data_IF_930541888240
#
_entry.id   IF_930541888240
#
_cell.length_a   1.000
_cell.length_b   1.000
_cell.length_c   1.000
_cell.angle_alpha   90.00
_cell.angle_beta   90.00
_cell.angle_gamma   90.00
#
_symmetry.space_group_name_H-M   'P 1'
#
loop_
_entity.id
_entity.type
_entity.pdbx_description
1 polymer ?
#
# COMPACT_ATOMS: atom_id res chain seq x y z
N UNK A 1 25.82 -9.14 -0.12
CA UNK A 1 24.59 -8.56 -0.55
C UNK A 1 23.10 -9.22 0.01
N UNK A 2 22.99 -8.38 1.06
CA UNK A 2 21.80 -8.84 1.95
C UNK A 2 20.81 -8.64 1.11
N UNK A 3 19.59 -9.48 1.23
CA UNK A 3 18.48 -8.63 0.45
C UNK A 3 17.81 -7.68 1.84
N UNK A 4 17.73 -6.18 0.97
CA UNK A 4 16.85 -5.60 1.31
C UNK A 4 15.24 -5.89 1.73
N UNK A 5 15.27 -6.61 2.11
CA UNK A 5 13.80 -7.09 2.94
C UNK A 5 13.14 -6.43 4.10
N UNK A 6 11.85 -6.35 3.65
CA UNK A 6 10.83 -5.17 4.16
C UNK A 6 9.95 -6.07 5.00
N UNK A 7 9.36 -5.96 6.32
CA UNK A 7 7.91 -5.93 6.69
C UNK A 7 7.15 -5.47 6.66
N UNK A 8 6.16 -6.08 5.86
CA UNK A 8 4.63 -5.54 5.37
C UNK A 8 5.02 -4.56 4.02
N UNK A 9 4.72 -3.20 4.01
CA UNK A 9 5.17 -2.11 3.65
C UNK A 9 5.42 -0.97 3.82
N UNK A 10 6.78 -0.63 3.92
CA UNK A 10 7.39 0.51 4.38
C UNK A 10 6.94 1.80 3.92
N UNK A 11 6.59 3.12 4.04
CA UNK A 11 6.04 4.31 4.00
C UNK A 11 7.11 4.71 2.75
N UNK A 12 8.65 4.38 3.28
CA UNK A 12 9.54 5.01 1.76
C UNK A 12 9.40 4.52 0.33
N UNK A 13 8.92 3.18 0.44
CA UNK A 13 8.27 2.67 -0.65
C UNK A 13 7.23 2.89 -1.92
N UNK A 14 6.32 3.89 -0.91
CA UNK A 14 5.50 4.78 -1.77
C UNK A 14 5.75 5.62 -3.42
N UNK A 15 6.76 6.54 -3.07
CA UNK A 15 7.63 6.68 -4.34
C UNK A 15 7.80 6.34 -5.54
N UNK A 16 8.70 4.94 -5.03
CA UNK A 16 8.83 3.89 -6.04
C UNK A 16 7.68 3.24 -7.01
N UNK A 17 6.29 3.30 -6.25
CA UNK A 17 5.24 3.55 -7.40
C UNK A 17 4.41 4.05 -8.15
N UNK A 18 5.37 5.28 -8.24
CA UNK A 18 4.40 6.06 -9.25
C UNK A 18 4.69 6.27 -10.53
N UNK A 19 5.20 4.93 -11.10
CA UNK A 19 5.60 4.61 -12.76
C UNK A 19 5.06 3.08 -13.24
N UNK A 20 4.14 2.56 -11.60
CA UNK A 20 4.13 1.29 -11.83
C UNK A 20 2.80 1.20 -12.83
N UNK A 21 1.77 2.14 -12.97
CA UNK A 21 0.25 1.96 -13.65
C UNK A 21 0.14 3.43 -14.12
N UNK A 22 -0.95 3.69 -14.67
CA UNK A 22 -1.70 4.53 -15.44
C UNK A 22 -1.44 6.05 -14.78
N UNK A 23 -1.86 7.16 -15.31
CA UNK A 23 -1.94 8.40 -15.10
C UNK A 23 -2.68 8.71 -13.70
N UNK A 24 -3.67 8.13 -13.77
CA UNK A 24 -4.79 8.10 -12.23
C UNK A 24 -3.68 7.81 -11.49
N UNK A 25 -3.41 6.65 -11.14
CA UNK A 25 -2.51 6.06 -10.23
C UNK A 25 -1.12 6.70 -9.94
N UNK A 26 -0.44 7.45 -10.89
CA UNK A 26 0.38 8.42 -10.55
C UNK A 26 0.06 9.25 -9.89
N UNK A 27 -0.67 10.22 -10.20
CA UNK A 27 -1.60 11.25 -9.55
C UNK A 27 -1.88 11.02 -7.85
N UNK A 28 -1.97 10.06 -8.05
CA UNK A 28 -2.36 8.90 -6.67
C UNK A 28 -1.25 9.16 -5.49
N UNK A 29 -0.22 8.50 -6.14
CA UNK A 29 1.16 8.37 -5.85
C UNK A 29 1.93 9.90 -5.52
N UNK A 30 1.69 10.55 -5.82
CA UNK A 30 2.05 12.03 -6.18
C UNK A 30 1.80 13.10 -5.13
N UNK A 31 0.02 12.80 -4.86
CA UNK A 31 -0.49 13.48 -3.26
C UNK A 31 -0.13 12.52 -2.40
N UNK A 32 0.00 11.04 -2.30
CA UNK A 32 0.37 10.59 -1.14
C UNK A 32 1.70 10.73 -0.65
N UNK A 33 2.72 10.49 -1.21
CA UNK A 33 4.55 10.74 -1.07
C UNK A 33 4.51 12.28 -0.49
N UNK A 34 3.47 13.37 -0.74
CA UNK A 34 3.30 14.42 0.21
C UNK A 34 3.48 14.73 1.36
N UNK A 35 2.56 13.40 2.17
CA UNK A 35 1.83 13.55 2.98
C UNK A 35 2.80 13.07 4.43
N UNK A 36 2.65 13.50 5.42
CA UNK A 36 3.30 12.52 6.66
C UNK A 36 3.17 11.24 6.48
N UNK A 37 3.81 10.13 7.15
CA UNK A 37 4.24 8.88 7.37
C UNK A 37 2.16 8.56 8.02
N UNK A 38 2.23 9.27 9.42
CA UNK A 38 1.19 8.69 10.08
C UNK A 38 -0.33 9.49 9.59
N UNK A 39 -0.19 10.16 8.34
CA UNK A 39 -1.82 10.26 7.67
C UNK A 39 -2.61 9.51 7.84
N UNK A 40 -4.21 9.56 7.89
CA UNK A 40 -4.66 8.21 7.33
C UNK A 40 -4.72 7.79 5.91
N UNK A 41 -4.48 9.11 4.71
CA UNK A 41 -4.17 8.69 3.63
C UNK A 41 -2.71 7.56 3.39
N UNK A 42 -1.65 7.85 3.96
CA UNK A 42 -0.85 7.02 3.77
C UNK A 42 -0.62 5.58 4.68
N UNK A 43 -1.31 5.99 6.13
CA UNK A 43 -1.69 4.34 6.28
C UNK A 43 -2.98 3.51 5.76
N UNK A 44 -4.15 4.13 4.99
CA UNK A 44 -4.68 3.55 3.94
C UNK A 44 -4.28 2.85 2.79
N UNK A 45 -3.45 3.59 2.22
CA UNK A 45 -2.66 2.89 0.96
C UNK A 45 -1.54 1.72 1.68
N UNK A 46 -0.69 2.14 2.58
CA UNK A 46 0.13 0.38 3.06
C UNK A 46 -0.88 -0.20 3.11
N UNK A 47 -1.86 -0.10 4.07
CA UNK A 47 -3.13 -1.39 3.98
C UNK A 47 -3.41 -2.05 2.89
N UNK A 48 -3.92 -1.37 1.45
CA UNK A 48 -3.91 -1.84 0.14
C UNK A 48 -3.40 -2.60 0.10
N UNK A 49 -1.61 -1.81 -0.05
CA UNK A 49 -0.60 -2.87 -0.55
C UNK A 49 -0.39 -4.05 -0.07
N UNK A 50 -0.47 -3.95 1.53
CA UNK A 50 -0.62 -5.13 2.34
C UNK A 50 -1.56 -6.29 2.04
N UNK A 51 -2.60 -5.38 1.66
CA UNK A 51 -3.76 -6.70 1.80
C UNK A 51 -3.65 -7.07 -0.06
N UNK A 52 -3.40 -6.20 -0.99
CA UNK A 52 -3.24 -7.08 -2.08
C UNK A 52 -1.93 -7.60 -2.51
N UNK A 53 -0.72 -7.87 -1.37
CA UNK A 53 0.63 -8.57 -1.16
C UNK A 53 -0.32 -10.53 -0.85
N UNK A 54 -1.50 -9.90 0.07
CA UNK A 54 -2.07 -11.12 0.74
C UNK A 54 -1.09 -11.73 1.63
N UNK A 55 -0.75 -11.00 2.41
CA UNK A 55 0.29 -10.90 3.98
C UNK A 55 -0.85 -11.21 5.37
N UNK A 56 -2.08 -10.68 5.42
CA UNK A 56 -2.52 -11.41 6.36
C UNK A 56 -3.05 -12.53 6.58
N UNK A 57 -3.41 -13.62 5.47
CA UNK A 57 -4.03 -15.12 5.39
C UNK A 57 -2.92 -15.38 4.97
N UNK A 58 -1.60 -15.27 4.98
CA UNK A 58 0.15 -16.04 4.21
C UNK A 58 0.13 -17.16 5.60
N UNK A 59 0.12 -18.59 4.77
CA UNK A 59 1.16 -19.52 5.85
C UNK A 59 2.40 -19.16 6.22
N UNK A 60 2.74 -19.48 7.41
CA UNK A 60 4.25 -19.08 8.12
C UNK A 60 4.97 -19.34 6.49
N UNK A 61 5.39 -20.23 5.62
CA UNK A 61 6.38 -20.89 5.04
C UNK A 61 6.34 -20.23 3.86
N UNK A 62 5.11 -19.00 3.30
CA UNK A 62 4.99 -18.47 2.62
C UNK A 62 5.82 -16.90 2.55
N UNK A 63 5.98 -16.80 3.52
CA UNK A 63 7.01 -15.01 3.52
C UNK A 63 6.58 -13.74 3.43
N UNK A 64 5.20 -13.65 2.84
CA UNK A 64 4.84 -12.71 2.10
C UNK A 64 5.00 -11.81 3.10
N UNK A 65 5.05 -11.55 4.17
CA UNK A 65 5.11 -10.50 5.09
C UNK A 65 6.32 -10.05 4.88
N UNK A 66 7.47 -10.77 4.48
CA UNK A 66 8.44 -10.25 4.41
C UNK A 66 9.16 -9.52 2.77
N UNK A 67 7.80 -9.34 1.81
CA UNK A 67 8.04 -8.97 0.53
C UNK A 67 7.67 -7.13 0.83
N UNK A 68 8.14 -6.76 1.64
CA UNK A 68 7.57 -5.34 1.60
C UNK A 68 8.60 -4.42 1.03
N UNK A 69 9.98 -5.17 0.27
CA UNK A 69 10.88 -4.07 -0.17
C UNK A 69 10.47 -3.61 -1.19
N UNK A 70 10.83 -2.24 -1.67
CA UNK A 70 10.44 -1.63 -3.13
C UNK A 70 10.14 -3.01 -3.95
N UNK A 71 11.10 -3.49 -4.52
CA UNK A 71 11.13 -4.45 -5.91
C UNK A 71 9.65 -5.52 -5.67
N UNK A 72 9.02 -5.55 -4.25
CA UNK A 72 8.58 -6.71 -4.26
C UNK A 72 6.51 -6.06 -4.19
N UNK A 73 7.25 -4.82 -3.96
CA UNK A 73 5.85 -3.84 -3.94
C UNK A 73 5.41 -3.36 -5.35
N UNK A 74 6.14 -3.19 -6.06
CA UNK A 74 6.33 -3.10 -7.44
C UNK A 74 5.54 -3.96 -8.21
N UNK A 75 6.48 -5.26 -8.06
CA UNK A 75 5.62 -6.89 -8.44
C UNK A 75 4.06 -7.07 -7.45
N UNK A 76 3.82 -6.72 -6.71
CA UNK A 76 2.38 -7.05 -6.22
C UNK A 76 1.58 -5.80 -7.01
N UNK A 77 1.87 -4.58 -7.73
CA UNK A 77 0.86 -4.18 -8.65
C UNK A 77 1.14 -4.63 -9.77
N UNK A 78 2.43 -5.45 -10.57
CA UNK A 78 2.66 -5.94 -11.75
C UNK A 78 1.49 -7.26 -11.52
N UNK A 79 0.98 -7.78 -10.54
CA UNK A 79 0.08 -8.85 -10.39
C UNK A 79 -1.26 -8.70 -10.19
N UNK A 80 -1.69 -7.52 -9.72
CA UNK A 80 -2.65 -7.06 -9.64
C UNK A 80 -3.34 -6.76 -10.80
N UNK A 81 -4.57 -7.31 -11.10
CA UNK A 81 -5.15 -7.62 -12.64
C UNK A 81 -6.34 -6.47 -12.88
N UNK A 82 -6.71 -5.95 -11.96
CA UNK A 82 -7.79 -4.62 -12.44
C UNK A 82 -7.08 -3.49 -12.59
N UNK A 83 -8.36 -2.51 -12.62
CA UNK A 83 -8.12 -1.01 -13.12
C UNK A 83 -7.46 -0.37 -12.23
N UNK A 84 -6.66 0.78 -12.54
CA UNK A 84 -6.18 1.50 -11.98
C UNK A 84 -7.71 2.30 -10.96
N UNK A 85 -8.78 2.49 -11.46
CA UNK A 85 -10.08 2.82 -10.84
C UNK A 85 -10.27 1.63 -9.51
N UNK A 86 -10.41 0.48 -9.80
CA UNK A 86 -10.68 -0.52 -9.17
C UNK A 86 -9.22 -0.06 -7.63
N UNK A 87 -8.08 -0.21 -8.18
CA UNK A 87 -6.99 0.83 -6.88
C UNK A 87 -7.66 1.77 -6.00
N UNK A 88 -8.36 2.41 -6.53
CA UNK A 88 -8.10 3.75 -6.34
C UNK A 88 -10.00 3.60 -5.38
N UNK A 89 -10.57 2.94 -6.04
CA UNK A 89 -11.85 2.52 -4.90
C UNK A 89 -11.45 1.49 -3.73
N UNK A 90 -10.61 1.10 -3.78
CA UNK A 90 -10.39 0.09 -2.77
C UNK A 90 -9.07 0.84 -1.59
N UNK A 91 -8.35 2.14 -2.31
CA UNK A 91 -7.64 2.81 -1.44
C UNK A 91 -8.63 3.92 -0.60
N UNK A 92 -9.64 4.35 -1.55
CA UNK A 92 -10.51 5.13 -0.92
C UNK A 92 -11.96 4.59 0.23
N UNK A 93 -12.15 3.32 0.18
CA UNK A 93 -13.01 2.32 0.68
C UNK A 93 -11.92 2.16 1.85
N UNK A 94 -10.31 2.15 2.22
CA UNK A 94 -9.87 1.73 3.01
C UNK A 94 -9.54 3.38 4.05
N UNK A 95 -9.32 4.32 3.62
CA UNK A 95 -9.33 5.91 3.87
C UNK A 95 -10.26 5.98 4.40
N UNK A 96 -11.91 5.78 3.97
CA UNK A 96 -12.98 5.51 4.96
C UNK A 96 -13.28 4.68 6.10
N UNK A 97 -12.65 3.97 5.94
CA UNK A 97 -12.42 2.66 7.23
C UNK A 97 -11.60 3.60 8.29
N UNK A 98 -10.58 4.01 7.65
CA UNK A 98 -9.78 4.74 8.80
C UNK A 98 -10.02 5.80 9.26
N UNK A 99 -10.37 6.82 8.88
CA UNK A 99 -11.74 8.10 8.91
C UNK A 99 -12.20 7.35 10.49
N UNK A 100 -12.85 6.39 10.56
CA UNK A 100 -13.84 5.84 10.97
C UNK A 100 -13.32 5.65 12.34
N UNK A 101 -12.18 4.84 12.18
CA UNK A 101 -11.55 4.35 13.47
C UNK A 101 -10.61 5.42 14.17
N UNK A 102 -10.11 6.66 13.63
CA UNK A 102 -9.92 7.62 13.77
C UNK A 102 -10.14 8.41 14.69
N UNK A 103 -12.03 8.76 14.65
CA UNK A 103 -12.53 9.47 15.72
C UNK A 103 -13.37 8.65 16.06
N UNK A 104 -13.13 7.16 15.94
CA UNK A 104 -13.62 6.37 17.39
C UNK A 104 -12.24 6.23 18.63
N UNK A 105 -11.20 6.71 18.33
CA UNK A 105 -10.30 7.05 19.02
C UNK A 105 -10.29 8.36 20.03
N UNK A 106 -10.37 8.92 19.33
CA UNK A 106 -10.56 10.73 19.28
C UNK A 106 -11.83 10.80 21.00
N UNK A 107 -13.07 10.37 20.49
CA UNK A 107 -14.29 10.01 21.37
C UNK A 107 -13.70 9.11 22.44
#
# INVERSE_FOLDING_TARGET
MYADNEILFPHYAIPALRNTRGPLWRQLIDKISAKRETSVEVIALMSVMIELNGCLPCETDSYRAMRGCTACAQQTLRRFKGSDEELIDAYESSVARFRKLDLAFDA
#
